data_IF_394536559813
#
_entry.id   IF_394536559813
#
_cell.length_a   1.000
_cell.length_b   1.000
_cell.length_c   1.000
_cell.angle_alpha   90.00
_cell.angle_beta   90.00
_cell.angle_gamma   90.00
#
_symmetry.space_group_name_H-M   'P 1'
#
loop_
_entity.id
_entity.type
_entity.pdbx_description
1 polymer ?
#
# COMPACT_ATOMS: atom_id res chain seq x y z
N UNK A 1 13.51 -7.30 -7.59
CA UNK A 1 12.44 -6.18 -7.79
C UNK A 1 11.89 -6.41 -6.50
N UNK A 2 11.26 -5.33 -6.02
CA UNK A 2 11.11 -4.85 -4.44
C UNK A 2 9.24 -3.96 -4.74
N UNK A 3 8.18 -4.33 -4.59
CA UNK A 3 7.35 -3.19 -5.18
C UNK A 3 6.59 -3.16 -3.69
N UNK A 4 6.41 -2.34 -3.70
CA UNK A 4 4.92 -1.55 -1.81
C UNK A 4 3.90 -0.93 -2.81
N UNK A 5 2.72 -1.25 -2.45
CA UNK A 5 1.99 -0.15 -2.58
C UNK A 5 1.06 -0.16 -1.71
N UNK A 6 0.49 1.32 -1.61
CA UNK A 6 0.26 2.34 -0.56
C UNK A 6 -1.35 2.49 -0.56
N UNK A 7 -1.98 1.97 -0.02
CA UNK A 7 -3.74 2.36 -0.15
C UNK A 7 -4.22 2.89 1.00
N UNK A 8 -4.95 3.46 1.04
CA UNK A 8 -5.87 4.59 2.19
C UNK A 8 -6.46 3.25 3.03
N UNK A 9 -7.38 2.85 2.48
CA UNK A 9 -8.61 1.53 3.30
C UNK A 9 -7.79 0.34 3.02
N UNK A 10 -8.06 -0.20 3.46
CA UNK A 10 -8.63 -1.90 3.08
C UNK A 10 -9.74 -2.62 3.27
N UNK A 11 -10.96 -1.78 2.61
CA UNK A 11 -12.33 -1.98 2.36
C UNK A 11 -12.61 -2.61 1.69
N UNK A 12 -13.81 -3.74 1.37
CA UNK A 12 -14.42 -3.97 0.03
C UNK A 12 -14.67 -2.80 -1.12
N UNK A 13 -13.53 -2.52 -1.11
CA UNK A 13 -13.62 -1.45 -2.91
C UNK A 13 -13.26 -2.41 -3.84
N UNK A 14 -13.40 -1.54 -5.14
CA UNK A 14 -12.79 -2.11 -6.52
C UNK A 14 -11.66 -2.43 -6.74
N UNK A 15 -11.34 -0.59 -6.21
CA UNK A 15 -9.85 -0.40 -6.19
C UNK A 15 -8.98 -1.10 -5.44
N UNK A 16 -9.23 -1.23 -3.83
CA UNK A 16 -8.60 -2.02 -2.74
C UNK A 16 -8.66 -3.72 -3.02
N UNK A 17 -9.56 -4.39 -3.74
CA UNK A 17 -9.36 -5.44 -4.48
C UNK A 17 -8.41 -5.95 -5.66
N UNK A 18 -8.27 -4.81 -5.89
CA UNK A 18 -6.96 -4.91 -7.18
C UNK A 18 -5.43 -4.90 -6.74
N UNK A 19 -5.63 -4.01 -5.94
CA UNK A 19 -4.63 -3.72 -4.96
C UNK A 19 -3.51 -4.95 -3.89
N UNK A 20 -4.88 -5.54 -3.69
CA UNK A 20 -4.30 -7.03 -2.84
C UNK A 20 -4.17 -7.99 -3.50
N UNK A 21 -4.99 -8.35 -4.71
CA UNK A 21 -4.53 -9.35 -5.68
C UNK A 21 -3.64 -8.92 -6.41
N UNK A 22 -3.25 -7.85 -7.11
CA UNK A 22 -1.77 -7.77 -7.25
C UNK A 22 -0.68 -7.54 -6.16
N UNK A 23 -0.49 -7.22 -5.30
CA UNK A 23 0.67 -7.73 -4.05
C UNK A 23 0.37 -9.17 -3.68
N UNK A 24 -0.74 -9.80 -3.88
CA UNK A 24 -0.44 -11.60 -4.21
C UNK A 24 0.01 -11.85 -5.02
N UNK A 25 -0.44 -11.93 -6.36
CA UNK A 25 0.49 -11.97 -7.34
C UNK A 25 1.82 -11.90 -7.50
N UNK A 26 2.14 -10.41 -7.26
CA UNK A 26 3.25 -9.97 -7.06
C UNK A 26 4.22 -10.83 -6.17
N UNK A 27 3.84 -11.05 -4.86
CA UNK A 27 4.31 -12.02 -3.93
C UNK A 27 4.94 -13.71 -4.38
N UNK A 28 4.20 -13.89 -5.33
CA UNK A 28 5.10 -14.96 -6.04
C UNK A 28 6.27 -15.19 -7.21
N UNK A 29 6.19 -13.56 -7.95
CA UNK A 29 6.98 -13.72 -9.10
C UNK A 29 8.06 -12.65 -8.32
N UNK A 30 8.15 -12.26 -6.80
CA UNK A 30 9.37 -11.00 -7.02
C UNK A 30 9.23 -10.96 -5.57
N UNK A 31 10.84 -11.00 -5.01
CA UNK A 31 11.53 -11.02 -3.91
C UNK A 31 10.95 -10.21 -2.95
N UNK A 32 9.92 -9.38 -3.22
CA UNK A 32 9.47 -8.73 -1.88
C UNK A 32 8.20 -7.91 -2.80
N UNK A 33 7.06 -8.02 -2.08
CA UNK A 33 5.61 -7.73 -2.16
C UNK A 33 5.21 -7.15 -0.72
N UNK A 34 4.96 -5.33 -0.91
CA UNK A 34 4.26 -5.17 0.24
C UNK A 34 3.23 -4.42 0.02
N UNK A 35 2.23 -4.13 1.21
CA UNK A 35 1.05 -3.61 1.36
C UNK A 35 1.01 -2.37 2.58
N UNK A 36 1.00 -1.16 2.50
CA UNK A 36 0.82 -0.22 2.98
C UNK A 36 -0.57 0.05 3.47
N UNK A 37 -1.34 0.22 4.40
CA UNK A 37 -2.39 1.13 4.29
C UNK A 37 -2.45 2.22 5.57
N UNK A 38 -2.98 3.67 4.92
CA UNK A 38 -2.67 4.54 5.54
C UNK A 38 -3.70 4.78 6.96
N UNK A 39 -5.18 4.72 6.50
CA UNK A 39 -6.40 5.24 7.44
C UNK A 39 -6.83 4.03 8.12
N UNK A 40 -7.35 2.49 7.32
CA UNK A 40 -7.96 1.77 8.06
C UNK A 40 -8.20 0.50 7.58
N UNK A 41 -7.53 -0.48 8.44
CA UNK A 41 -7.71 -1.54 7.91
C UNK A 41 -8.95 -2.13 8.23
N UNK A 42 -9.30 -2.59 7.24
CA UNK A 42 -10.76 -3.12 6.34
C UNK A 42 -10.76 -4.73 6.11
N UNK A 43 -11.93 -5.42 6.17
CA UNK A 43 -11.79 -6.89 6.21
C UNK A 43 -10.87 -7.45 4.71
N UNK A 44 -10.45 -6.63 3.81
CA UNK A 44 -9.27 -7.00 3.43
C UNK A 44 -8.14 -7.53 3.67
N UNK A 45 -7.39 -6.97 4.54
CA UNK A 45 -6.27 -8.07 5.36
C UNK A 45 -6.14 -8.91 5.30
N UNK A 46 -7.68 -10.10 5.44
CA UNK A 46 -7.67 -11.56 5.46
C UNK A 46 -7.49 -12.13 4.26
N UNK A 47 -7.35 -10.85 3.13
CA UNK A 47 -7.05 -12.03 1.98
C UNK A 47 -5.31 -11.84 1.43
N UNK A 48 -4.64 -10.69 2.39
CA UNK A 48 -3.23 -10.75 2.27
C UNK A 48 -2.66 -12.01 2.39
N UNK A 49 -1.81 -12.50 1.78
CA UNK A 49 -0.82 -13.84 1.79
C UNK A 49 -0.33 -13.33 2.63
N UNK A 50 0.73 -14.30 3.56
CA UNK A 50 1.69 -14.63 4.28
C UNK A 50 3.07 -13.92 4.15
N UNK A 51 3.07 -14.26 2.72
CA UNK A 51 4.32 -13.87 1.96
C UNK A 51 4.32 -12.17 1.39
N UNK A 52 3.39 -11.64 1.68
CA UNK A 52 2.91 -10.15 1.71
C UNK A 52 3.35 -9.38 2.99
N UNK A 53 4.32 -8.38 2.89
CA UNK A 53 4.49 -7.82 3.71
C UNK A 53 3.65 -6.07 4.21
N UNK A 54 2.69 -7.06 5.04
CA UNK A 54 1.74 -5.66 5.43
C UNK A 54 2.47 -4.68 6.29
N UNK A 55 2.18 -3.19 6.30
CA UNK A 55 2.52 -2.46 6.78
C UNK A 55 0.95 -1.51 7.40
N UNK A 56 0.48 -1.41 8.30
CA UNK A 56 -0.19 -0.39 8.69
C UNK A 56 0.01 1.36 9.66
N UNK A 57 -0.09 1.99 8.76
CA UNK A 57 0.44 3.74 9.34
C UNK A 57 -0.68 3.95 10.69
N UNK A 58 -1.88 3.90 10.61
CA UNK A 58 -2.92 4.12 11.77
C UNK A 58 -2.75 5.56 11.87
N UNK A 59 -2.44 6.80 10.03
CA UNK A 59 -3.01 7.87 10.52
C UNK A 59 -3.86 8.37 9.89
N UNK A 60 -4.12 8.88 11.55
CA UNK A 60 -5.17 9.87 11.96
C UNK A 60 -5.90 11.50 11.19
N UNK A 61 -4.53 11.86 10.88
CA UNK A 61 -4.52 13.53 10.51
C UNK A 61 -3.68 13.43 8.94
N UNK A 62 -3.92 14.02 8.32
CA UNK A 62 -3.15 14.48 7.07
C UNK A 62 -1.85 15.33 7.62
N UNK A 63 -1.61 15.48 8.76
CA UNK A 63 -0.27 16.16 9.16
C UNK A 63 0.17 14.83 10.68
N UNK A 64 -0.32 13.83 10.09
CA UNK A 64 0.25 13.09 11.20
C UNK A 64 1.92 12.86 11.24
N UNK A 65 2.57 13.58 11.98
CA UNK A 65 4.29 13.14 11.79
C UNK A 65 4.61 12.18 12.49
N UNK A 66 4.28 11.63 13.37
CA UNK A 66 4.51 9.95 13.98
C UNK A 66 4.10 9.50 12.85
N UNK A 67 3.26 9.20 12.05
CA UNK A 67 3.04 8.14 10.63
C UNK A 67 3.72 8.53 9.61
N UNK A 68 3.85 9.71 9.18
CA UNK A 68 5.29 10.30 8.30
C UNK A 68 6.45 9.67 8.78
N UNK A 69 6.96 9.64 9.70
CA UNK A 69 8.27 9.11 9.96
C UNK A 69 8.36 7.68 10.00
N UNK A 70 7.28 6.91 10.62
CA UNK A 70 7.24 5.55 10.79
C UNK A 70 7.05 5.21 9.36
N UNK A 71 6.55 5.44 8.17
CA UNK A 71 6.20 5.35 7.07
C UNK A 71 8.00 5.79 6.02
N UNK A 72 8.50 6.68 6.66
CA UNK A 72 9.65 6.77 6.09
C UNK A 72 10.89 5.98 6.76
N UNK A 73 10.95 5.43 8.29
CA UNK A 73 11.75 4.63 8.03
C UNK A 73 11.62 3.15 7.98
N UNK A 74 10.11 2.85 7.41
CA UNK A 74 9.20 2.01 6.74
C UNK A 74 10.08 1.38 5.35
N UNK A 75 9.82 2.80 4.68
CA UNK A 75 10.68 3.08 3.59
C UNK A 75 11.71 2.70 3.49
N UNK A 76 12.99 3.38 4.17
CA UNK A 76 14.15 3.28 4.69
C UNK A 76 14.53 2.21 4.73
N UNK A 77 14.22 0.77 5.39
CA UNK A 77 13.96 0.05 5.55
C UNK A 77 14.28 -0.65 4.31
N UNK A 78 12.85 -1.01 3.52
CA UNK A 78 12.61 -1.45 2.41
C UNK A 78 13.75 -0.81 1.36
N UNK A 79 14.57 -0.44 1.12
CA UNK A 79 15.00 0.43 0.08
C UNK A 79 14.20 0.72 -0.88
N UNK A 80 12.82 1.17 -0.97
CA UNK A 80 11.98 1.52 -2.23
C UNK A 80 11.92 2.97 -2.21
N UNK A 81 13.27 3.15 -3.05
CA UNK A 81 13.07 3.96 -4.10
C UNK A 81 11.41 4.23 -5.03
N UNK A 82 10.78 5.31 -4.09
CA UNK A 82 9.02 5.63 -4.59
C UNK A 82 8.87 5.42 -6.01
N UNK A 83 9.07 3.93 -6.37
CA UNK A 83 8.11 4.23 -8.33
C UNK A 83 6.99 4.58 -8.10
N UNK A 84 7.03 5.74 -8.61
CA UNK A 84 5.66 6.67 -8.56
C UNK A 84 4.85 5.71 -10.30
N UNK A 85 4.32 4.78 -9.48
CA UNK A 85 3.34 3.80 -11.22
C UNK A 85 1.98 4.12 -10.38
N UNK A 86 1.81 4.86 -10.03
CA UNK A 86 0.05 4.93 -10.98
C UNK A 86 0.38 6.13 -11.57
N UNK A 87 -0.57 5.91 -13.08
CA UNK A 87 -0.45 6.74 -14.01
C UNK A 87 -1.04 8.34 -14.19
N UNK A 88 -0.68 9.06 -15.03
CA UNK A 88 -1.06 10.57 -14.78
C UNK A 88 -2.84 10.40 -15.48
N UNK A 89 -3.29 9.05 -15.17
CA UNK A 89 -4.88 8.93 -15.36
C UNK A 89 -5.80 9.29 -14.22
N UNK A 90 -5.23 9.90 -13.72
CA UNK A 90 -6.46 10.45 -12.33
C UNK A 90 -6.73 11.99 -12.83
N UNK A 91 -7.17 12.65 -13.75
CA UNK A 91 -7.58 13.80 -14.69
C UNK A 91 -8.90 13.82 -14.95
N UNK A 92 -9.45 13.10 -14.99
CA UNK A 92 -10.85 12.49 -16.00
C UNK A 92 -11.87 12.46 -14.82
N UNK A 93 -12.28 13.07 -13.71
CA UNK A 93 -13.35 12.80 -13.34
C UNK A 93 -13.44 14.25 -12.39
N UNK A 94 -12.90 15.23 -12.75
CA UNK A 94 -13.32 16.58 -12.20
C UNK A 94 -13.52 17.80 -13.15
N UNK A 95 -13.96 17.57 -14.64
CA UNK A 95 -14.65 18.36 -15.52
C UNK A 95 -16.40 18.17 -15.45
#
# INVERSE_FOLDING_TARGET
MRIVQLIDSLEVGGAEKMAVSYANALSRSILFSGIITSRKEGLLRKKINEKVDYFFLERKSVLDIKALLKFYKYLKRIKLIISRHMDPLFSSIMC
#
